data_IF_673352055363
#
_entry.id   IF_673352055363
#
_cell.length_a   1.000
_cell.length_b   1.000
_cell.length_c   1.000
_cell.angle_alpha   90.00
_cell.angle_beta   90.00
_cell.angle_gamma   90.00
#
_symmetry.space_group_name_H-M   'P 1'
#
loop_
_entity.id
_entity.type
_entity.pdbx_description
1 polymer ?
#
# COMPACT_ATOMS: atom_id res chain seq x y z
N UNK A 1 10.24 -7.47 -11.16
CA UNK A 1 8.76 -7.74 -10.30
C UNK A 1 8.49 -6.74 -9.51
N UNK A 2 7.01 -6.22 -10.06
CA UNK A 2 6.54 -5.06 -9.45
C UNK A 2 5.56 -5.62 -7.88
N UNK A 3 5.50 -3.87 -7.39
CA UNK A 3 4.62 -4.00 -6.19
C UNK A 3 3.05 -4.20 -6.97
N UNK A 4 2.10 -5.16 -6.69
CA UNK A 4 0.91 -5.56 -7.42
C UNK A 4 0.17 -6.15 -6.26
N UNK A 5 -0.91 -6.07 -6.26
CA UNK A 5 -2.25 -6.85 -5.80
C UNK A 5 -2.31 -8.59 -6.04
N UNK A 6 -3.18 -8.29 -7.12
CA UNK A 6 -3.58 -9.54 -8.49
C UNK A 6 -2.57 -10.32 -8.63
N UNK A 7 -2.77 -11.69 -8.40
CA UNK A 7 -1.46 -12.43 -8.30
C UNK A 7 -0.24 -12.34 -7.51
N UNK A 8 -0.31 -11.84 -6.68
CA UNK A 8 1.00 -11.68 -5.69
C UNK A 8 0.45 -11.50 -4.07
N UNK A 9 0.86 -12.80 -3.55
CA UNK A 9 0.61 -12.60 -2.10
C UNK A 9 1.21 -11.67 -1.31
N UNK A 10 0.59 -11.69 0.15
CA UNK A 10 1.40 -10.49 1.15
C UNK A 10 2.83 -11.00 1.49
N UNK A 11 3.34 -11.86 1.48
CA UNK A 11 4.56 -12.55 1.74
C UNK A 11 5.63 -11.66 0.64
N UNK A 12 5.60 -11.65 -0.62
CA UNK A 12 5.86 -11.40 -2.02
C UNK A 12 5.78 -9.72 -2.29
N UNK A 13 4.67 -9.12 -1.55
CA UNK A 13 4.19 -7.38 -1.93
C UNK A 13 5.09 -6.99 -0.60
N UNK A 14 5.08 -7.85 0.52
CA UNK A 14 6.25 -7.49 1.47
C UNK A 14 7.93 -7.25 1.54
N UNK A 15 7.88 -8.08 0.91
CA UNK A 15 9.31 -8.56 0.48
C UNK A 15 9.80 -7.47 -0.58
N UNK A 16 8.66 -6.82 -1.93
CA UNK A 16 8.88 -6.05 -2.57
C UNK A 16 9.22 -4.49 -2.62
N UNK A 17 8.23 -4.25 -0.83
CA UNK A 17 8.14 -3.13 -0.46
C UNK A 17 9.48 -2.69 0.31
N UNK A 18 9.99 -4.04 1.53
CA UNK A 18 11.17 -3.91 1.98
C UNK A 18 12.54 -3.51 0.82
N UNK A 19 12.79 -3.96 -0.06
CA UNK A 19 13.44 -3.67 -0.78
C UNK A 19 13.28 -1.92 -1.59
N UNK A 20 12.38 -1.63 -1.93
CA UNK A 20 11.79 -0.53 -2.45
C UNK A 20 12.05 0.67 -1.76
N UNK A 21 11.86 0.98 0.12
CA UNK A 21 11.62 1.07 1.44
C UNK A 21 13.03 2.43 0.78
N UNK A 22 14.29 1.61 1.32
CA UNK A 22 15.49 1.87 1.07
C UNK A 22 16.01 2.70 -0.42
N UNK A 23 15.26 2.79 -1.64
CA UNK A 23 15.38 3.35 -2.96
C UNK A 23 14.26 4.38 -2.87
N UNK A 24 13.35 4.48 -2.56
CA UNK A 24 12.68 5.34 -3.15
C UNK A 24 12.14 6.37 -1.79
N UNK A 25 12.54 5.63 -0.52
CA UNK A 25 12.00 6.42 0.47
C UNK A 25 10.38 6.19 1.39
N UNK A 26 10.06 5.45 2.43
CA UNK A 26 8.97 5.14 3.14
C UNK A 26 7.55 6.02 2.75
N UNK A 27 8.31 7.52 2.52
CA UNK A 27 7.30 8.60 2.68
C UNK A 27 6.44 8.32 1.07
N UNK A 28 7.29 8.43 -0.22
CA UNK A 28 6.83 8.76 -1.24
C UNK A 28 6.42 7.17 -1.82
N UNK A 29 6.44 5.81 -1.05
CA UNK A 29 5.59 4.42 -1.24
C UNK A 29 4.22 4.83 -0.70
N UNK A 30 4.18 5.02 0.96
CA UNK A 30 3.22 5.14 1.34
C UNK A 30 2.17 6.18 0.40
N UNK A 31 2.93 7.34 -0.04
CA UNK A 31 1.88 8.01 -0.58
C UNK A 31 0.91 7.82 -2.33
N UNK A 32 2.20 6.79 -2.71
CA UNK A 32 1.55 5.83 -3.99
C UNK A 32 0.84 5.00 -3.34
N UNK A 33 0.55 4.11 -2.61
CA UNK A 33 -0.40 3.01 -2.01
C UNK A 33 -1.43 3.77 -1.92
N UNK A 34 -1.91 4.78 -1.12
CA UNK A 34 -2.60 5.68 -0.45
C UNK A 34 -3.14 6.28 -1.52
N UNK A 35 -2.59 6.91 -2.38
CA UNK A 35 -3.38 7.20 -3.78
C UNK A 35 -3.99 6.10 -4.33
N UNK A 36 -3.56 4.85 -4.22
CA UNK A 36 -4.32 3.79 -4.79
C UNK A 36 -5.26 3.14 -4.12
N UNK A 37 -5.40 3.22 -2.82
CA UNK A 37 -6.80 3.11 -2.13
C UNK A 37 -7.69 3.87 -2.65
N UNK A 38 -7.63 5.53 -2.34
CA UNK A 38 -8.31 6.59 -2.61
C UNK A 38 -9.03 6.52 -3.98
N UNK A 39 -7.92 6.62 -5.05
CA UNK A 39 -8.71 6.28 -6.36
C UNK A 39 -9.62 5.30 -6.31
N UNK A 40 -9.30 4.20 -6.21
CA UNK A 40 -10.56 2.69 -5.85
C UNK A 40 -11.38 3.21 -5.46
N UNK A 41 -11.26 3.64 -3.90
CA UNK A 41 -12.65 4.13 -3.37
C UNK A 41 -13.44 4.71 -3.69
N UNK A 42 -12.75 6.53 -4.53
CA UNK A 42 -13.59 6.65 -5.62
C UNK A 42 -14.41 6.21 -6.96
N UNK A 43 -13.94 5.34 -7.75
CA UNK A 43 -14.14 4.39 -8.56
C UNK A 43 -15.41 3.74 -7.90
N UNK A 44 -17.18 3.57 -8.38
CA UNK A 44 -17.77 3.21 -7.95
C UNK A 44 -18.09 2.15 -8.63
N UNK A 45 -17.36 1.05 -8.52
CA UNK A 45 -17.61 -0.23 -8.21
C UNK A 45 -17.62 -0.68 -7.45
N UNK A 46 -19.18 -1.48 -7.10
CA UNK A 46 -18.89 -2.12 -6.08
C UNK A 46 -18.55 -3.56 -6.72
N UNK A 47 -17.64 -3.99 -6.98
CA UNK A 47 -16.39 -4.78 -7.19
C UNK A 47 -16.25 -5.77 -6.05
N UNK A 48 -16.37 -6.97 -5.89
CA UNK A 48 -15.43 -7.64 -5.00
C UNK A 48 -13.57 -7.53 -5.10
N UNK A 49 -13.56 -7.50 -6.48
CA UNK A 49 -11.98 -7.42 -6.64
C UNK A 49 -11.45 -6.14 -6.18
N UNK A 50 -12.43 -5.13 -6.18
CA UNK A 50 -11.60 -3.37 -5.35
C UNK A 50 -11.92 -3.28 -4.23
N UNK A 51 -13.14 -4.07 -3.81
CA UNK A 51 -12.74 -4.49 -2.25
C UNK A 51 -11.49 -4.94 -1.59
N UNK A 52 -11.38 -6.08 -2.18
CA UNK A 52 -10.35 -7.35 -2.08
C UNK A 52 -8.78 -6.39 -2.15
N UNK A 53 -8.55 -5.68 -2.86
CA UNK A 53 -7.86 -4.72 -3.41
C UNK A 53 -7.29 -3.58 -2.49
N UNK A 54 -8.53 -3.21 -2.14
CA UNK A 54 -8.33 -1.91 -1.36
C UNK A 54 -8.28 -2.83 0.12
N UNK A 55 -8.98 -3.63 0.68
CA UNK A 55 -8.08 -4.56 2.03
C UNK A 55 -6.61 -5.04 1.75
N UNK A 56 -5.98 -5.24 1.15
CA UNK A 56 -4.34 -5.48 0.32
C UNK A 56 -3.47 -4.63 0.59
N UNK A 57 -4.22 -3.44 0.37
CA UNK A 57 -3.25 -2.11 0.26
C UNK A 57 -3.55 -1.39 1.70
N UNK A 58 -4.31 -1.85 2.36
CA UNK A 58 -4.56 -0.85 3.61
C UNK A 58 -3.50 -1.89 4.89
N UNK A 59 -3.75 -3.45 4.27
CA UNK A 59 -3.01 -4.41 5.03
C UNK A 59 -1.71 -3.59 4.71
N UNK A 60 -1.15 -3.71 3.69
CA UNK A 60 0.15 -3.00 3.30
C UNK A 60 0.76 -1.81 3.78
N UNK A 61 -0.38 -0.80 4.04
CA UNK A 61 0.42 0.09 4.82
C UNK A 61 -0.19 0.45 6.15
N UNK A 62 -0.90 -0.41 6.86
CA UNK A 62 -0.96 -0.81 8.47
C UNK A 62 0.69 -1.63 8.91
N UNK A 63 1.15 -2.47 7.83
CA UNK A 63 2.35 -2.99 8.47
C UNK A 63 3.76 -1.79 8.00
N UNK A 64 3.47 -1.07 7.36
CA UNK A 64 4.59 -0.16 7.12
C UNK A 64 4.66 0.90 7.71
N UNK A 65 3.09 1.04 8.39
CA UNK A 65 3.42 2.31 9.38
C UNK A 65 3.89 1.44 10.60
N UNK A 66 3.45 0.28 10.64
CA UNK A 66 4.58 -0.27 12.15
C UNK A 66 5.55 -0.49 12.38
N UNK A 67 6.24 -0.91 11.21
CA UNK A 67 7.61 -1.22 11.56
C UNK A 67 8.46 -0.23 10.98
N UNK A 68 7.90 0.59 10.02
CA UNK A 68 9.08 1.85 9.21
C UNK A 68 9.09 3.45 9.71
N UNK A 69 7.57 3.24 10.24
CA UNK A 69 7.08 5.11 10.34
C UNK A 69 7.30 5.26 11.64
N UNK A 70 8.14 6.61 12.17
CA UNK A 70 8.57 6.96 13.14
C UNK A 70 7.96 8.42 13.40
N UNK A 71 7.15 8.63 12.70
CA UNK A 71 6.48 10.35 13.41
C UNK A 71 6.64 11.32 12.08
N UNK A 72 8.10 10.92 11.05
CA UNK A 72 8.91 11.80 9.94
C UNK A 72 7.87 12.71 9.33
N UNK A 73 6.83 12.31 9.15
CA UNK A 73 5.84 13.25 8.08
C UNK A 73 4.23 12.41 8.35
N UNK A 74 3.04 13.49 8.51
CA UNK A 74 1.91 12.87 8.48
C UNK A 74 1.41 11.71 7.44
N UNK A 75 1.02 10.86 8.21
CA UNK A 75 0.70 9.24 7.72
C UNK A 75 -1.09 9.80 7.06
N UNK A 76 -0.60 9.44 5.23
CA UNK A 76 -1.88 9.98 5.03
C UNK A 76 -3.33 9.46 5.56
N UNK A 77 -4.31 10.13 5.79
CA UNK A 77 -5.88 9.20 5.54
C UNK A 77 -6.18 8.76 4.36
N UNK A 78 -6.52 7.21 4.16
CA UNK A 78 -7.12 6.31 3.06
C UNK A 78 -8.57 6.05 3.29
#
# INVERSE_FOLDING_TARGET
MGYRITGSTRKERWETLKKAIPVMGLRKIVTIISANVRIKKKQKSSDQQSHYAITEWEYDLSQLKEKYFHGEFKWPNT
#
